data_IF_496198558881
#
_entry.id   IF_496198558881
#
_cell.length_a   1.000
_cell.length_b   1.000
_cell.length_c   1.000
_cell.angle_alpha   90.00
_cell.angle_beta   90.00
_cell.angle_gamma   90.00
#
_symmetry.space_group_name_H-M   'P 1'
#
loop_
_entity.id
_entity.type
_entity.pdbx_description
1 polymer ?
#
# COMPACT_ATOMS: atom_id res chain seq x y z
N UNK A 1 -10.72 18.77 3.65
CA UNK A 1 -11.28 18.05 2.16
C UNK A 1 -10.02 18.26 1.19
N UNK A 2 -9.81 16.59 1.33
CA UNK A 2 -8.65 16.19 -0.02
C UNK A 2 -8.84 16.54 -1.48
N UNK A 3 -8.11 17.82 -1.86
CA UNK A 3 -8.40 18.16 -2.92
C UNK A 3 -8.64 17.32 -3.92
N UNK A 4 -9.11 17.57 -5.34
CA UNK A 4 -8.96 16.33 -6.30
C UNK A 4 -7.70 16.24 -7.17
N UNK A 5 -6.90 17.16 -7.21
CA UNK A 5 -5.21 17.07 -7.27
C UNK A 5 -4.56 15.84 -7.49
N UNK A 6 -5.01 14.82 -6.73
CA UNK A 6 -4.16 13.96 -5.92
C UNK A 6 -4.65 13.01 -7.31
N UNK A 7 -5.49 12.73 -8.01
CA UNK A 7 -6.65 12.04 -9.03
C UNK A 7 -5.40 12.53 -10.43
N UNK A 8 -5.43 13.97 -10.62
CA UNK A 8 -4.72 14.42 -12.31
C UNK A 8 -3.54 13.72 -12.08
N UNK A 9 -3.04 14.17 -10.24
CA UNK A 9 -1.32 13.50 -10.33
C UNK A 9 -0.94 12.35 -10.57
N UNK A 10 -2.24 11.32 -10.00
CA UNK A 10 -1.49 9.70 -10.08
C UNK A 10 -1.66 9.56 -11.68
N UNK A 11 -2.67 10.30 -12.49
CA UNK A 11 -3.35 9.96 -14.27
C UNK A 11 -1.80 10.64 -14.66
N UNK A 12 -1.07 12.19 -14.79
CA UNK A 12 0.16 12.45 -15.17
C UNK A 12 1.28 10.87 -15.02
N UNK A 13 1.71 10.68 -13.56
CA UNK A 13 2.57 9.42 -13.28
C UNK A 13 2.12 8.44 -14.20
N UNK A 14 0.71 7.73 -14.25
CA UNK A 14 0.26 7.18 -15.10
C UNK A 14 0.84 7.06 -16.89
N UNK A 15 0.35 7.83 -17.00
CA UNK A 15 1.13 8.64 -18.21
C UNK A 15 2.28 8.68 -19.02
N UNK A 16 3.12 9.16 -18.07
CA UNK A 16 4.70 9.05 -17.54
C UNK A 16 5.11 7.89 -17.53
N UNK A 17 4.74 7.13 -16.90
CA UNK A 17 5.73 5.42 -16.70
C UNK A 17 4.64 4.51 -17.42
N UNK A 18 5.23 4.62 -18.37
CA UNK A 18 3.50 3.15 -18.53
C UNK A 18 4.25 1.90 -18.73
N UNK A 19 5.47 1.46 -18.38
CA UNK A 19 6.02 0.31 -17.29
C UNK A 19 5.51 -0.29 -16.50
N UNK A 20 4.66 1.11 -15.22
CA UNK A 20 3.94 0.82 -14.01
C UNK A 20 2.24 0.21 -14.33
N UNK A 21 2.17 -0.57 -14.11
CA UNK A 21 0.93 -0.95 -14.02
C UNK A 21 0.09 -0.68 -12.80
N UNK A 22 0.43 -0.40 -12.20
CA UNK A 22 -0.24 0.12 -10.58
C UNK A 22 0.43 1.31 -10.29
N UNK A 23 0.30 2.17 -9.62
CA UNK A 23 0.78 3.64 -9.23
C UNK A 23 0.22 3.85 -7.37
N UNK A 24 0.87 3.96 -6.73
CA UNK A 24 0.31 4.20 -5.82
C UNK A 24 0.79 5.67 -4.61
N UNK A 25 -0.02 6.39 -4.40
CA UNK A 25 -0.08 7.78 -3.41
C UNK A 25 0.46 7.42 -2.46
N UNK A 26 1.66 8.25 -1.97
CA UNK A 26 1.79 8.55 -0.32
C UNK A 26 0.52 8.77 0.52
N UNK A 27 0.26 7.34 1.59
CA UNK A 27 -0.65 7.70 2.41
C UNK A 27 0.04 8.13 3.48
N UNK A 28 -1.09 9.30 4.41
CA UNK A 28 -0.44 10.34 6.10
C UNK A 28 -1.85 9.72 6.78
N UNK A 29 -1.64 10.00 7.74
CA UNK A 29 -2.31 9.87 9.04
C UNK A 29 -2.74 11.29 9.31
N UNK A 30 -3.91 11.60 9.29
CA UNK A 30 -4.55 12.77 10.11
C UNK A 30 -4.02 13.10 11.03
N UNK A 31 -2.97 12.93 11.97
CA UNK A 31 -2.17 13.09 13.08
C UNK A 31 -0.74 13.82 12.77
N UNK A 32 -0.20 14.91 13.22
CA UNK A 32 1.08 15.11 13.23
C UNK A 32 2.03 15.27 14.57
N UNK A 33 3.02 15.30 14.71
CA UNK A 33 4.04 15.23 15.57
C UNK A 33 4.15 17.14 15.87
N UNK A 34 4.85 17.02 17.17
CA UNK A 34 4.77 18.30 17.63
C UNK A 34 5.90 19.31 16.56
N UNK A 35 6.45 19.04 15.34
CA UNK A 35 7.27 19.41 15.04
C UNK A 35 6.01 20.27 13.80
N UNK A 36 4.75 19.87 13.82
CA UNK A 36 3.58 19.86 12.66
C UNK A 36 4.19 19.25 11.89
N UNK A 37 4.80 17.85 11.55
CA UNK A 37 4.93 16.83 10.63
C UNK A 37 4.01 15.96 10.30
N UNK A 38 3.08 15.36 9.28
CA UNK A 38 2.44 14.41 9.50
C UNK A 38 2.97 13.24 9.87
N UNK A 39 2.51 11.89 10.08
CA UNK A 39 2.80 10.63 10.43
C UNK A 39 2.32 10.31 8.58
N UNK A 40 3.94 9.64 8.49
CA UNK A 40 3.32 8.38 7.12
C UNK A 40 2.32 7.43 7.52
N UNK A 41 1.26 7.18 6.51
CA UNK A 41 0.63 5.37 6.77
C UNK A 41 1.29 4.71 5.63
N UNK A 42 1.32 5.06 4.58
CA UNK A 42 1.87 4.04 3.56
C UNK A 42 2.79 4.92 2.76
N UNK A 43 4.23 4.96 2.46
CA UNK A 43 4.65 5.09 0.90
C UNK A 43 5.32 3.84 0.08
N UNK A 44 4.17 2.92 0.25
CA UNK A 44 4.66 1.63 -0.67
C UNK A 44 4.61 0.67 0.13
N UNK A 45 4.71 -0.13 -0.07
CA UNK A 45 4.86 -1.85 0.42
C UNK A 45 6.42 -2.62 0.81
N UNK A 46 6.39 -2.84 1.77
CA UNK A 46 7.55 -3.86 2.02
C UNK A 46 7.09 -5.06 2.71
N UNK A 47 8.10 -5.74 3.39
CA UNK A 47 8.08 -7.03 4.13
C UNK A 47 9.16 -6.50 5.59
N UNK A 48 8.34 -7.43 6.50
CA UNK A 48 9.00 -7.20 8.00
C UNK A 48 10.44 -8.23 7.69
N UNK A 49 10.57 -8.51 8.70
CA UNK A 49 11.83 -9.57 9.37
C UNK A 49 11.01 -10.46 9.42
N UNK A 50 9.93 -10.90 9.66
CA UNK A 50 9.19 -12.37 9.54
C UNK A 50 8.14 -12.26 8.55
N UNK A 51 8.92 -11.61 7.28
CA UNK A 51 8.47 -11.42 5.93
C UNK A 51 6.27 -11.60 5.76
N UNK A 52 6.26 -10.81 6.97
CA UNK A 52 5.17 -10.04 6.91
C UNK A 52 4.78 -9.09 5.86
N UNK A 53 3.32 -8.29 5.09
CA UNK A 53 3.21 -7.59 4.19
C UNK A 53 3.46 -6.03 5.72
N UNK A 54 3.90 -5.44 5.29
CA UNK A 54 4.06 -3.74 5.81
C UNK A 54 4.23 -2.96 4.93
N UNK A 55 4.10 -1.68 5.32
CA UNK A 55 4.36 -0.46 4.68
C UNK A 55 6.08 -0.01 5.58
N UNK A 56 6.68 0.99 4.05
CA UNK A 56 7.12 2.25 4.53
C UNK A 56 6.07 3.30 5.26
N UNK A 57 6.58 3.78 6.29
CA UNK A 57 5.64 4.50 7.46
C UNK A 57 5.14 2.99 8.12
N UNK A 58 3.62 3.53 8.52
CA UNK A 58 2.73 2.95 9.60
C UNK A 58 3.12 3.10 11.07
N UNK A 59 2.50 2.23 11.64
CA UNK A 59 3.14 1.92 13.31
C UNK A 59 1.92 3.16 14.33
N UNK A 60 1.37 3.68 13.38
CA UNK A 60 0.26 4.62 14.59
C UNK A 60 -1.27 3.95 14.36
N UNK A 61 -2.22 3.78 15.54
CA UNK A 61 -3.68 3.68 15.91
C UNK A 61 -4.16 4.59 15.66
N UNK A 62 -4.67 4.96 14.74
CA UNK A 62 -5.60 6.80 14.90
C UNK A 62 -7.07 6.41 15.96
N UNK A 63 -7.23 4.84 16.24
CA UNK A 63 -8.47 4.87 17.83
C UNK A 63 -7.44 5.13 19.07
N UNK A 64 -6.82 4.72 19.35
CA UNK A 64 -5.74 4.55 20.47
C UNK A 64 -4.80 5.95 20.76
N UNK A 65 -4.68 6.47 19.14
CA UNK A 65 -3.84 7.55 18.78
C UNK A 65 -2.22 6.94 19.46
N UNK A 66 -1.84 5.71 20.04
CA UNK A 66 -0.79 5.11 20.06
C UNK A 66 -0.30 4.39 18.87
N UNK A 67 1.39 4.19 19.02
CA UNK A 67 2.17 4.04 18.06
C UNK A 67 2.32 2.32 18.46
N UNK A 68 2.26 1.70 17.71
CA UNK A 68 2.19 -0.14 18.12
C UNK A 68 4.07 -0.55 17.79
N UNK A 69 4.85 0.51 16.83
CA UNK A 69 6.32 0.61 16.22
C UNK A 69 6.53 1.72 16.17
N UNK A 70 7.89 1.76 15.94
CA UNK A 70 8.51 3.14 15.47
C UNK A 70 7.85 3.89 13.85
N UNK A 71 7.06 5.08 14.32
CA UNK A 71 6.62 5.94 13.52
C UNK A 71 7.42 6.39 11.98
N UNK A 72 7.10 6.99 10.96
CA UNK A 72 7.88 7.60 10.39
C UNK A 72 7.18 8.74 10.00
N UNK A 73 7.51 10.08 10.22
CA UNK A 73 7.41 11.38 10.01
C UNK A 73 7.25 11.84 8.36
N UNK A 74 6.92 12.37 8.06
CA UNK A 74 7.01 12.88 6.46
C UNK A 74 7.73 14.02 6.32
N UNK A 75 9.01 13.76 6.41
CA UNK A 75 10.15 14.93 6.11
C UNK A 75 10.53 15.48 4.82
N UNK A 76 9.96 14.45 3.79
CA UNK A 76 9.68 14.50 2.03
C UNK A 76 10.95 13.36 1.58
N UNK A 77 11.04 12.32 2.72
CA UNK A 77 11.97 11.26 2.14
C UNK A 77 11.43 10.31 1.66
N UNK A 78 10.17 10.35 1.15
CA UNK A 78 9.55 9.67 0.03
C UNK A 78 8.84 10.35 -0.96
N UNK A 79 9.47 11.77 -1.03
CA UNK A 79 8.92 12.26 -2.11
C UNK A 79 10.04 12.54 -3.79
N UNK A 80 9.90 11.34 -3.78
CA UNK A 80 10.41 10.52 -5.12
C UNK A 80 9.48 9.44 -5.75
N UNK A 81 9.56 9.27 -6.99
CA UNK A 81 9.11 7.54 -7.62
C UNK A 81 10.09 6.28 -7.39
N UNK A 82 9.61 5.58 -6.63
CA UNK A 82 9.73 4.79 -6.57
C UNK A 82 9.54 3.22 -6.73
N UNK A 83 10.45 2.22 -7.31
CA UNK A 83 9.81 0.42 -7.38
C UNK A 83 9.65 0.26 -5.89
N UNK A 84 8.21 -0.19 -5.74
CA UNK A 84 8.29 -0.44 -4.22
C UNK A 84 7.55 -2.24 -4.32
N UNK A 85 7.47 -2.82 -3.71
CA UNK A 85 7.06 -4.82 -3.66
C UNK A 85 5.22 -4.49 -3.89
N UNK A 86 4.80 -4.28 -3.46
CA UNK A 86 3.45 -3.69 -3.54
C UNK A 86 3.08 -2.56 -2.87
N UNK A 87 1.60 -1.98 -3.40
CA UNK A 87 1.27 -0.63 -2.51
C UNK A 87 -0.80 -1.08 -2.28
N UNK A 88 -1.17 0.04 -0.81
CA UNK A 88 -2.25 -0.34 -0.54
C UNK A 88 -3.62 0.16 -1.07
N UNK A 89 -4.46 0.03 -1.55
CA UNK A 89 -5.69 0.37 -2.25
C UNK A 89 -6.62 1.38 -1.62
N UNK A 90 -5.70 1.88 -0.83
CA UNK A 90 -6.52 3.24 -0.21
C UNK A 90 -5.78 4.80 -1.15
N UNK A 91 -4.96 4.21 -2.01
CA UNK A 91 -4.89 5.56 -3.25
C UNK A 91 -4.17 4.94 -3.96
N UNK A 92 -4.70 4.22 -5.27
CA UNK A 92 -3.98 3.38 -6.28
C UNK A 92 -4.56 4.28 -7.85
N UNK A 93 -3.46 4.23 -8.44
CA UNK A 93 -4.26 4.05 -9.96
C UNK A 93 -3.32 2.58 -10.43
N UNK A 94 -4.68 1.96 -11.22
CA UNK A 94 -4.25 0.52 -11.88
C UNK A 94 -4.64 0.92 -13.18
N UNK A 95 -4.01 0.62 -13.91
CA UNK A 95 -3.49 0.46 -15.34
C UNK A 95 -4.68 -0.51 -16.23
N UNK A 96 -5.85 -0.01 -17.09
CA UNK A 96 -6.63 -1.59 -17.82
C UNK A 96 -6.47 -2.25 -18.35
N UNK A 97 -5.22 -2.18 -18.70
CA UNK A 97 -4.81 -3.67 -19.15
C UNK A 97 -3.83 -4.44 -18.14
N UNK A 98 -3.40 -4.11 -16.58
CA UNK A 98 -3.66 -4.81 -15.61
C UNK A 98 -4.33 -5.69 -15.48
N UNK A 99 -5.76 -5.00 -15.24
CA UNK A 99 -6.99 -5.91 -15.16
C UNK A 99 -7.65 -6.71 -16.03
N UNK A 100 -6.59 -6.76 -17.63
CA UNK A 100 -7.12 -7.39 -18.32
C UNK A 100 -5.81 -8.37 -18.41
N UNK A 101 -4.80 -8.28 -17.54
CA UNK A 101 -3.67 -9.27 -17.81
C UNK A 101 -3.87 -10.41 -16.70
N UNK A 102 -4.82 -10.03 -15.34
CA UNK A 102 -4.80 -10.37 -13.71
C UNK A 102 -6.31 -10.95 -13.61
N UNK A 103 -6.97 -10.37 -14.23
CA UNK A 103 -8.44 -10.44 -14.15
C UNK A 103 -8.98 -9.86 -12.39
N UNK A 104 -9.86 -10.36 -12.09
CA UNK A 104 -10.67 -10.05 -10.91
C UNK A 104 -9.91 -10.12 -9.35
N UNK A 105 -9.83 -9.55 -8.48
CA UNK A 105 -9.81 -10.23 -7.29
C UNK A 105 -9.87 -11.61 -7.24
N UNK A 106 -8.82 -12.27 -5.94
CA UNK A 106 -9.03 -13.37 -5.70
C UNK A 106 -9.79 -13.44 -4.53
N UNK A 107 -11.19 -14.28 -5.12
CA UNK A 107 -12.45 -14.30 -4.20
C UNK A 107 -11.98 -14.93 -2.93
N UNK A 108 -11.08 -15.87 -2.44
CA UNK A 108 -10.57 -16.27 -1.53
C UNK A 108 -10.04 -15.61 -0.38
N UNK A 109 -9.89 -14.16 -0.93
CA UNK A 109 -9.63 -13.31 0.44
C UNK A 109 -11.06 -12.98 1.14
N UNK A 110 -11.06 -13.05 2.45
CA UNK A 110 -12.15 -12.62 2.85
C UNK A 110 -11.84 -11.25 3.78
N UNK A 111 -13.76 -10.54 3.77
CA UNK A 111 -13.25 -9.63 4.27
C UNK A 111 -12.15 -8.40 4.34
N UNK A 112 -10.98 -8.12 4.77
CA UNK A 112 -10.15 -7.40 4.48
C UNK A 112 -8.41 -7.53 4.59
N UNK A 113 -7.53 -7.03 4.23
CA UNK A 113 -5.95 -6.81 3.77
C UNK A 113 -6.15 -8.41 2.98
N UNK A 114 -4.52 -7.61 2.62
CA UNK A 114 -3.41 -8.97 2.03
C UNK A 114 -3.86 -9.33 0.32
N UNK A 115 -5.62 -8.94 0.03
CA UNK A 115 -5.91 -8.96 -1.37
C UNK A 115 -5.60 -7.94 -2.09
N UNK A 116 -4.76 -7.01 -1.60
CA UNK A 116 -4.08 -5.86 -2.53
C UNK A 116 -2.22 -5.98 -2.60
N UNK A 117 -2.18 -6.80 -1.55
CA UNK A 117 -0.07 -7.21 -1.50
C UNK A 117 -0.57 -8.86 -3.10
N UNK A 118 -1.62 -9.21 -2.70
CA UNK A 118 -1.72 -10.47 -3.64
C UNK A 118 -2.06 -10.32 -5.24
N UNK A 119 -2.74 -9.12 -5.52
CA UNK A 119 -2.77 -8.32 -6.61
C UNK A 119 -1.69 -7.69 -7.11
N UNK A 120 -1.02 -7.03 -6.42
CA UNK A 120 0.32 -6.62 -6.56
C UNK A 120 1.53 -7.18 -6.79
N UNK A 121 1.46 -8.60 -6.26
CA UNK A 121 2.42 -10.01 -6.14
C UNK A 121 2.28 -10.23 -7.94
N UNK A 122 0.87 -10.61 -8.45
CA UNK A 122 0.28 -11.14 -9.31
C UNK A 122 0.92 -10.13 -10.72
N UNK A 123 0.18 -8.74 -10.61
CA UNK A 123 1.10 -7.68 -11.32
C UNK A 123 2.36 -7.83 -11.70
N UNK A 124 3.31 -7.95 -10.49
CA UNK A 124 4.57 -8.38 -10.75
C UNK A 124 5.00 -9.31 -11.48
N UNK A 125 4.36 -10.40 -11.09
CA UNK A 125 4.82 -12.02 -11.76
C UNK A 125 3.87 -11.54 -13.48
N UNK A 126 3.01 -11.45 -14.00
CA UNK A 126 3.32 -11.07 -15.65
C UNK A 126 3.94 -9.46 -16.09
N UNK A 127 4.65 -9.05 -15.43
CA UNK A 127 6.39 -8.53 -16.05
C UNK A 127 5.58 -6.93 -15.36
N UNK A 128 4.45 -6.52 -14.83
CA UNK A 128 3.83 -5.09 -13.62
C UNK A 128 4.64 -4.43 -13.14
N UNK A 129 5.38 -3.51 -13.63
CA UNK A 129 6.10 -2.16 -12.42
C UNK A 129 4.84 -1.94 -11.29
N UNK A 130 5.14 -1.59 -10.19
CA UNK A 130 4.69 -1.10 -8.81
C UNK A 130 5.46 -0.03 -8.81
N UNK A 131 4.71 1.35 -8.87
CA UNK A 131 5.53 2.11 -8.35
C UNK A 131 4.55 3.30 -6.85
N UNK A 132 5.60 3.89 -6.05
CA UNK A 132 5.07 5.07 -5.22
C UNK A 132 5.57 6.12 -5.72
N UNK A 133 4.60 7.09 -5.62
CA UNK A 133 4.88 8.47 -6.06
C UNK A 133 4.32 9.60 -5.35
N UNK A 134 5.11 10.87 -5.14
CA UNK A 134 4.79 11.68 -4.14
C UNK A 134 3.62 12.59 -3.94
N UNK A 135 2.56 11.98 -4.80
CA UNK A 135 1.23 12.54 -4.68
C UNK A 135 0.62 12.16 -2.92
N UNK A 136 0.37 13.07 -2.08
CA UNK A 136 -0.34 12.79 -1.15
C UNK A 136 -1.74 12.40 -0.64
N UNK A 137 -2.22 11.53 0.09
CA UNK A 137 -3.35 11.77 0.50
C UNK A 137 -3.74 11.45 2.12
N UNK A 138 -4.61 12.29 1.98
CA UNK A 138 -5.24 12.03 3.78
C UNK A 138 -5.88 10.63 3.59
N UNK A 139 -5.92 10.23 4.96
CA UNK A 139 -6.31 8.75 5.01
C UNK A 139 -6.45 8.12 6.15
N UNK A 140 -7.72 7.71 6.79
CA UNK A 140 -8.33 7.37 7.86
C UNK A 140 -8.46 6.00 7.74
N UNK A 141 -6.87 5.48 8.36
CA UNK A 141 -6.58 3.97 8.13
C UNK A 141 -7.70 3.27 8.95
N UNK A 142 -7.99 2.04 8.30
CA UNK A 142 -8.73 1.10 9.13
C UNK A 142 -10.11 1.48 9.46
N UNK A 143 -10.57 2.98 9.64
CA UNK A 143 -11.59 3.39 10.72
C UNK A 143 -12.57 2.65 10.19
N UNK A 144 -13.28 2.36 9.29
CA UNK A 144 -14.45 2.02 8.73
C UNK A 144 -14.44 0.23 9.34
N UNK A 145 -14.00 -0.30 8.82
CA UNK A 145 -13.64 -2.27 9.55
C UNK A 145 -12.92 -2.32 10.48
N UNK A 146 -12.47 -1.48 11.56
CA UNK A 146 -12.48 -1.62 12.96
C UNK A 146 -13.78 -1.11 13.81
N UNK A 147 -14.92 -0.20 13.02
CA UNK A 147 -15.92 0.00 13.78
C UNK A 147 -16.99 -1.44 13.46
N UNK A 148 -16.33 -2.59 12.42
CA UNK A 148 -17.54 -3.46 12.38
C UNK A 148 -16.92 -4.57 12.49
N UNK A 149 -15.73 -4.73 13.73
CA UNK A 149 -14.56 -5.76 13.10
C UNK A 149 -15.30 -7.02 14.24
N UNK A 150 -15.77 -8.01 14.17
CA UNK A 150 -15.99 -9.30 14.79
C UNK A 150 -14.62 -10.26 14.92
N UNK A 151 -14.73 -11.08 15.73
CA UNK A 151 -14.16 -11.63 16.24
C UNK A 151 -13.68 -12.74 14.49
N UNK A 152 -14.49 -12.88 14.29
CA UNK A 152 -14.97 -13.96 12.88
C UNK A 152 -13.57 -13.44 12.04
N UNK A 153 -13.97 -11.58 11.75
CA UNK A 153 -13.62 -11.16 11.03
C UNK A 153 -12.09 -10.74 10.80
N UNK A 154 -11.68 -10.75 12.27
CA UNK A 154 -9.99 -11.14 12.72
C UNK A 154 -9.72 -12.25 12.63
N UNK A 155 -10.31 -13.55 12.58
CA UNK A 155 -10.08 -14.93 11.91
C UNK A 155 -9.66 -14.48 10.71
N UNK A 156 -10.58 -14.31 9.75
CA UNK A 156 -10.25 -13.95 8.80
C UNK A 156 -9.11 -13.29 7.83
N UNK A 157 -8.58 -12.34 8.73
CA UNK A 157 -7.95 -11.55 8.04
C UNK A 157 -6.52 -12.59 8.77
N UNK A 158 -6.71 -13.19 10.02
CA UNK A 158 -5.23 -14.08 10.00
C UNK A 158 -5.36 -15.52 8.97
N UNK A 159 -6.26 -15.53 8.07
CA UNK A 159 -6.08 -16.91 7.43
C UNK A 159 -5.77 -16.18 5.77
N UNK A 160 -6.25 -14.56 5.77
CA UNK A 160 -6.06 -13.86 4.32
C UNK A 160 -4.15 -13.78 4.31
N UNK A 161 -3.70 -13.50 5.61
CA UNK A 161 -2.04 -13.22 5.88
C UNK A 161 -1.13 -14.64 5.50
N UNK A 162 -2.06 -15.65 5.73
CA UNK A 162 -1.54 -17.10 5.99
C UNK A 162 -1.45 -17.28 4.10
N UNK A 163 -2.46 -17.25 3.89
CA UNK A 163 -2.76 -17.57 2.22
C UNK A 163 -2.18 -16.66 1.41
N UNK A 164 -1.62 -15.33 1.55
CA UNK A 164 -0.59 -14.71 0.76
C UNK A 164 0.70 -15.66 1.43
N UNK A 165 1.15 -15.48 2.39
CA UNK A 165 2.63 -15.96 2.53
C UNK A 165 2.51 -17.53 2.16
N UNK A 166 1.71 -18.54 2.15
CA UNK A 166 1.87 -19.51 1.61
C UNK A 166 1.73 -19.51 0.38
N UNK A 167 1.41 -18.86 -0.85
CA UNK A 167 1.32 -18.29 -2.37
C UNK A 167 2.03 -17.86 -3.14
N UNK A 168 2.87 -16.89 -1.89
CA UNK A 168 4.08 -15.95 -2.48
C UNK A 168 5.75 -16.12 -1.59
N UNK A 169 5.25 -16.72 -0.69
CA UNK A 169 7.16 -16.55 0.22
C UNK A 169 8.12 -17.00 -0.24
N UNK A 170 7.97 -18.26 -1.34
CA UNK A 170 8.88 -18.95 -1.97
C UNK A 170 9.47 -18.72 -3.05
N UNK A 171 8.83 -17.76 -3.60
CA UNK A 171 8.54 -16.76 -4.72
C UNK A 171 9.71 -15.64 -5.02
N UNK A 172 9.98 -15.28 -5.95
CA UNK A 172 11.72 -14.25 -6.50
C UNK A 172 10.98 -12.96 -5.82
N UNK A 173 9.01 -13.06 -6.00
CA UNK A 173 8.11 -11.44 -5.70
C UNK A 173 7.92 -11.10 -3.83
N UNK A 174 8.26 -12.70 -3.31
CA UNK A 174 8.61 -11.71 -2.05
C UNK A 174 9.72 -11.66 -1.39
N UNK A 175 10.01 -10.00 -2.19
CA UNK A 175 10.67 -9.57 -1.37
C UNK A 175 10.72 -7.83 -1.52
N UNK A 176 11.16 -7.33 -0.76
CA UNK A 176 11.33 -5.46 -0.47
C UNK A 176 11.81 -5.36 -1.64
N UNK A 177 11.03 -4.43 -2.26
CA UNK A 177 11.54 -3.07 -3.30
C UNK A 177 11.42 -1.82 -2.82
N UNK A 178 12.62 -1.04 -3.03
CA UNK A 178 13.22 0.28 -2.78
C UNK A 178 14.26 0.89 -3.24
N UNK A 179 13.62 0.65 -5.11
CA UNK A 179 14.27 1.21 -5.76
C UNK A 179 13.98 2.92 -5.99
N UNK A 180 14.49 3.31 -5.93
CA UNK A 180 14.71 5.30 -7.25
C UNK A 180 14.69 4.48 -8.55
N UNK A 181 13.71 5.34 -9.19
CA UNK A 181 13.68 5.54 -10.24
C UNK A 181 13.54 7.16 -10.60
N UNK A 182 15.19 7.30 -11.53
CA UNK A 182 15.64 8.20 -12.00
C UNK A 182 14.88 8.44 -13.29
N UNK A 183 14.57 9.73 -13.61
CA UNK A 183 13.29 10.15 -14.86
C UNK A 183 14.42 10.20 -16.20
#
# INVERSE_FOLDING_TARGET
>A
YTSTKWFYELCDYANKYSKAGLIGAKLLYPAKNDNENFWIESAGGKFDEDGNPDHFGSGLDMETQQFFKTPEEDTGQYDMIREVAWTTFGGVYIRRKVLEDIGDFDRTYEWTYNRDVNYCLSAREKGWKIYQVPTRIMHLQSQDNKRVSTPQNREAEARNRERVKKKWKDTKYWKTLNRKIDE
#
